data_IF_554879988227
#
_entry.id   IF_554879988227
#
_cell.length_a   1.000
_cell.length_b   1.000
_cell.length_c   1.000
_cell.angle_alpha   90.00
_cell.angle_beta   90.00
_cell.angle_gamma   90.00
#
_symmetry.space_group_name_H-M   'P 1'
#
loop_
_entity.id
_entity.type
_entity.pdbx_description
1 polymer ?
#
# COMPACT_ATOMS: atom_id res chain seq x y z
N UNK A 1 -2.84 32.92 -3.14
CA UNK A 1 -2.26 33.09 -2.39
C UNK A 1 -1.79 32.16 -0.93
N UNK A 2 -1.72 32.37 -0.12
CA UNK A 2 -1.39 31.54 1.23
C UNK A 2 -2.24 30.20 1.21
N UNK A 3 -3.42 30.37 1.12
CA UNK A 3 -4.00 28.58 1.00
C UNK A 3 -3.26 27.62 0.95
N UNK A 4 -2.17 27.46 -0.36
CA UNK A 4 -2.05 26.31 -0.56
C UNK A 4 -0.68 26.13 0.35
N UNK A 5 -0.47 27.12 1.44
CA UNK A 5 0.77 27.24 2.79
C UNK A 5 -0.15 26.01 3.66
N UNK A 6 -1.01 25.95 3.49
CA UNK A 6 -2.12 25.30 4.42
C UNK A 6 -2.73 24.00 4.28
N UNK A 7 -2.37 23.31 2.95
CA UNK A 7 -2.57 22.15 2.57
C UNK A 7 -1.96 21.39 3.70
N UNK A 8 -2.57 20.45 4.18
CA UNK A 8 -2.48 19.43 4.80
C UNK A 8 -2.26 18.46 4.14
N UNK A 9 -1.71 16.88 4.51
CA UNK A 9 -1.10 16.07 3.99
C UNK A 9 -2.60 15.13 3.47
N UNK A 10 -3.38 15.14 3.94
CA UNK A 10 -5.10 14.70 3.49
C UNK A 10 -5.27 15.19 2.29
N UNK A 11 -5.11 16.40 1.95
CA UNK A 11 -5.33 17.05 0.93
C UNK A 11 -4.07 16.64 -0.59
N UNK A 12 -2.84 16.19 0.30
CA UNK A 12 -1.69 16.07 -0.66
C UNK A 12 -1.83 14.22 -1.18
N UNK A 13 -2.94 13.81 0.05
CA UNK A 13 -2.95 11.95 -0.03
C UNK A 13 -3.99 12.03 -1.24
N UNK A 14 -5.09 12.61 -1.56
CA UNK A 14 -6.08 12.63 -1.97
C UNK A 14 -6.16 11.89 -3.29
N UNK A 15 -5.17 12.53 -4.07
CA UNK A 15 -4.80 11.69 -5.47
C UNK A 15 -3.83 10.05 -4.91
N UNK A 16 -3.80 9.59 -4.19
CA UNK A 16 -2.39 8.49 -3.68
C UNK A 16 -3.70 7.61 -3.81
N UNK A 17 -3.41 6.08 -4.58
CA UNK A 17 -4.54 5.25 -4.44
C UNK A 17 -3.71 4.07 -3.78
N UNK A 18 -4.40 3.44 -2.84
CA UNK A 18 -3.62 2.25 -2.00
C UNK A 18 -4.79 0.96 -1.65
N UNK A 19 -3.87 0.29 -2.51
CA UNK A 19 -4.86 -1.45 -2.62
C UNK A 19 -4.20 -2.31 -1.38
N UNK A 20 -5.57 -2.78 -0.45
CA UNK A 20 -5.32 -3.67 0.74
C UNK A 20 -5.66 -4.96 0.06
N UNK A 21 -4.53 -5.71 -0.02
CA UNK A 21 -5.01 -7.09 -0.32
C UNK A 21 -4.68 -8.05 0.55
N UNK A 22 -5.95 -8.60 1.44
CA UNK A 22 -5.95 -9.66 2.66
C UNK A 22 -6.97 -10.21 2.75
N UNK A 23 -6.90 -11.70 3.33
CA UNK A 23 -8.18 -12.35 3.46
C UNK A 23 -9.04 -12.15 4.21
N UNK A 24 -8.26 -11.33 5.43
CA UNK A 24 -8.93 -10.86 6.64
C UNK A 24 -10.10 -10.17 6.43
N UNK A 25 -11.69 -9.85 6.36
CA UNK A 25 -12.75 -8.75 6.02
C UNK A 25 -12.38 -7.94 7.62
N UNK A 26 -12.62 -7.98 9.00
CA UNK A 26 -12.16 -7.45 9.84
C UNK A 26 -10.58 -6.08 9.39
N UNK A 27 -9.33 -7.09 8.98
CA UNK A 27 -8.24 -6.13 8.62
C UNK A 27 -8.56 -5.37 7.79
N UNK A 28 -9.25 -5.46 6.26
CA UNK A 28 -9.67 -4.46 5.37
C UNK A 28 -10.57 -3.65 5.95
N UNK A 29 -11.47 -3.49 6.60
CA UNK A 29 -12.25 -2.56 6.85
C UNK A 29 -11.72 -1.59 7.94
N UNK A 30 -10.74 -2.38 8.69
CA UNK A 30 -10.12 -1.71 9.78
C UNK A 30 -9.02 -0.14 8.64
N UNK A 31 -8.22 -1.09 8.01
CA UNK A 31 -7.21 -0.51 7.13
C UNK A 31 -8.16 0.37 5.95
N UNK A 32 -8.88 0.27 5.37
CA UNK A 32 -10.12 1.33 4.69
C UNK A 32 -10.25 2.55 5.50
N UNK A 33 -10.48 2.25 6.92
CA UNK A 33 -10.97 3.31 7.60
C UNK A 33 -10.10 4.05 7.95
N UNK A 34 -8.89 3.33 8.33
CA UNK A 34 -7.83 4.01 9.03
C UNK A 34 -6.94 4.75 8.22
N UNK A 35 -7.06 4.32 6.93
CA UNK A 35 -5.87 4.99 5.82
C UNK A 35 -6.84 6.01 4.95
N UNK A 36 -7.79 5.63 5.14
CA UNK A 36 -9.00 6.61 4.26
C UNK A 36 -9.19 7.91 5.22
N UNK A 37 -9.45 8.03 6.40
CA UNK A 37 -9.25 8.94 7.51
C UNK A 37 -7.64 9.77 7.06
N UNK A 38 -6.52 9.33 6.85
CA UNK A 38 -5.23 9.70 6.09
C UNK A 38 -5.30 10.48 4.81
N UNK A 39 -6.57 10.14 4.02
CA UNK A 39 -6.67 11.26 2.99
C UNK A 39 -6.44 10.05 1.73
N UNK A 40 -6.25 9.33 1.83
CA UNK A 40 -6.00 8.22 1.01
C UNK A 40 -7.06 7.50 0.08
N UNK A 41 -7.31 7.03 -0.96
CA UNK A 41 -7.99 6.35 -1.72
C UNK A 41 -7.89 4.67 -1.53
N UNK A 42 -9.01 4.56 -1.01
CA UNK A 42 -8.27 2.94 -0.65
C UNK A 42 -9.66 1.75 -1.54
N UNK A 43 -8.60 0.83 -1.82
CA UNK A 43 -9.37 -0.09 -2.47
C UNK A 43 -9.01 -1.36 -2.10
N UNK A 44 -9.87 -2.31 -1.67
CA UNK A 44 -9.87 -4.06 -0.85
C UNK A 44 -9.87 -5.34 -1.95
N UNK A 45 -9.21 -5.71 -1.57
CA UNK A 45 -9.10 -7.26 -2.34
C UNK A 45 -9.30 -8.08 -1.34
N UNK A 46 -9.85 -9.87 -1.60
CA UNK A 46 -9.86 -10.52 -0.59
C UNK A 46 -8.75 -11.73 -0.83
N UNK A 47 -8.80 -11.59 -2.20
CA UNK A 47 -7.63 -12.91 -2.69
C UNK A 47 -6.65 -12.77 -4.24
N UNK A 48 -5.80 -13.43 -4.93
CA UNK A 48 -5.46 -12.83 -5.99
C UNK A 48 -6.15 -12.42 -7.17
N UNK A 49 -6.87 -13.18 -7.10
CA UNK A 49 -8.23 -12.92 -8.39
C UNK A 49 -8.59 -11.49 -8.54
N UNK A 50 -9.33 -10.81 -7.41
CA UNK A 50 -9.47 -9.67 -7.28
C UNK A 50 -7.94 -8.62 -7.22
N UNK A 51 -7.11 -9.15 -6.59
CA UNK A 51 -5.81 -8.24 -6.68
C UNK A 51 -5.15 -8.04 -7.88
N UNK A 52 -5.11 -9.46 -8.85
CA UNK A 52 -4.88 -9.27 -10.07
C UNK A 52 -5.26 -7.98 -11.30
N UNK A 53 -7.06 -8.35 -10.64
CA UNK A 53 -7.66 -7.24 -11.66
C UNK A 53 -7.75 -5.71 -11.35
N UNK A 54 -7.21 -5.51 -10.21
CA UNK A 54 -7.17 -3.93 -9.75
C UNK A 54 -5.89 -3.68 -9.52
N UNK A 55 -4.67 -4.59 -9.55
CA UNK A 55 -3.47 -4.43 -10.71
C UNK A 55 -3.44 -4.01 -11.65
N UNK A 56 -4.09 -4.68 -12.94
CA UNK A 56 -3.92 -4.48 -13.98
C UNK A 56 -5.35 -3.01 -15.07
N UNK A 57 -5.66 -2.92 -14.12
CA UNK A 57 -7.04 -1.91 -14.54
C UNK A 57 -6.73 -0.87 -14.96
N UNK A 58 -7.40 0.07 -15.32
CA UNK A 58 -7.54 1.29 -15.90
C UNK A 58 -6.46 2.08 -15.12
N UNK A 59 -6.73 1.98 -13.36
CA UNK A 59 -6.81 2.88 -12.77
C UNK A 59 -5.69 2.04 -11.66
N UNK A 60 -4.39 1.43 -11.68
CA UNK A 60 -3.86 1.05 -10.51
C UNK A 60 -3.28 1.98 -9.55
N UNK A 61 -3.32 1.22 -8.86
CA UNK A 61 -2.66 1.54 -7.01
C UNK A 61 -1.95 2.60 -7.36
N UNK A 62 -0.86 2.58 -6.41
CA UNK A 62 0.11 3.65 -6.11
C UNK A 62 0.80 2.92 -4.92
N UNK A 63 0.60 1.74 -4.12
CA UNK A 63 0.75 1.20 -3.00
C UNK A 63 0.27 -0.13 -2.83
N UNK A 64 0.46 -1.10 -2.87
CA UNK A 64 0.13 -1.81 -2.37
C UNK A 64 0.61 -2.96 -0.95
N UNK A 65 -0.77 -2.84 -0.25
CA UNK A 65 -0.28 -3.60 1.20
C UNK A 65 -0.66 -5.10 1.30
N UNK A 66 -0.19 -5.99 1.72
CA UNK A 66 -0.19 -7.68 0.94
C UNK A 66 -0.31 -8.64 1.80
N UNK A 67 -1.59 -9.46 2.36
CA UNK A 67 -0.92 -10.65 3.38
C UNK A 67 -0.88 -11.98 2.78
N UNK A 68 0.65 -12.38 2.48
CA UNK A 68 0.70 -13.08 1.61
C UNK A 68 -0.17 -14.86 1.90
N UNK A 69 -1.11 -14.75 2.73
CA UNK A 69 -1.77 -15.75 2.60
C UNK A 69 -3.06 -15.57 2.37
N UNK A 70 -3.63 -14.57 1.37
CA UNK A 70 -4.43 -14.11 0.42
C UNK A 70 -4.68 -15.65 -0.50
N UNK A 71 -5.80 -16.15 -0.70
CA UNK A 71 -5.92 -17.26 -1.64
C UNK A 71 -5.37 -16.81 -3.29
N UNK A 72 -4.94 -18.09 -3.96
CA UNK A 72 -4.61 -17.57 -4.84
C UNK A 72 -3.68 -16.66 -5.80
N UNK A 73 -2.61 -16.45 -4.59
CA UNK A 73 -2.06 -15.52 -4.38
C UNK A 73 -0.65 -16.19 -5.74
N UNK A 74 -0.35 -17.50 -4.79
CA UNK A 74 0.98 -18.12 -5.89
C UNK A 74 0.37 -18.60 -7.09
N UNK A 75 -1.04 -18.78 -7.51
CA UNK A 75 -1.71 -19.82 -8.59
C UNK A 75 -2.16 -18.71 -10.01
N UNK A 76 -1.92 -17.45 -9.74
CA UNK A 76 -1.97 -16.85 -10.25
C UNK A 76 -1.15 -15.99 -11.29
N UNK A 77 0.37 -16.48 -10.82
CA UNK A 77 1.98 -15.51 -11.17
C UNK A 77 1.44 -13.90 -10.96
N UNK A 78 0.59 -13.25 -9.79
CA UNK A 78 0.89 -12.05 -8.82
C UNK A 78 2.21 -11.68 -9.10
N UNK A 79 3.03 -12.17 -8.50
CA UNK A 79 4.62 -11.79 -8.29
C UNK A 79 5.12 -11.59 -9.84
N UNK A 80 4.89 -12.32 -10.92
CA UNK A 80 5.46 -12.12 -12.12
C UNK A 80 4.93 -10.83 -13.03
N UNK A 81 3.44 -10.60 -12.62
CA UNK A 81 3.21 -9.61 -12.69
C UNK A 81 3.23 -8.38 -12.30
N UNK A 82 3.81 -8.13 -10.90
CA UNK A 82 4.03 -6.85 -9.88
C UNK A 82 5.72 -6.72 -10.30
N UNK A 83 6.45 -7.65 -11.16
CA UNK A 83 7.77 -7.35 -11.33
C UNK A 83 8.07 -7.25 -12.62
N UNK A 84 7.46 -7.27 -13.52
CA UNK A 84 7.16 -6.16 -14.86
C UNK A 84 7.04 -4.97 -14.77
N UNK A 85 6.27 -4.58 -13.90
CA UNK A 85 5.54 -3.27 -13.98
C UNK A 85 5.95 -2.10 -14.10
N UNK A 86 6.11 -1.09 -14.91
CA UNK A 86 6.94 -0.01 -14.83
C UNK A 86 6.01 1.17 -14.31
N UNK A 87 6.10 1.95 -13.59
CA UNK A 87 7.29 1.76 -12.79
C UNK A 87 6.67 1.05 -12.00
N UNK A 88 7.80 0.30 -10.77
CA UNK A 88 6.93 -0.80 -10.21
C UNK A 88 6.27 -0.08 -9.06
N UNK A 89 5.82 -1.27 -8.38
CA UNK A 89 4.75 -0.75 -7.49
C UNK A 89 5.48 -1.34 -5.99
N UNK A 90 5.45 -0.29 -5.66
CA UNK A 90 5.86 -0.38 -3.81
C UNK A 90 4.72 -1.32 -3.23
N UNK A 91 5.52 -2.45 -2.61
CA UNK A 91 4.49 -3.61 -1.95
C UNK A 91 5.17 -3.10 -0.22
N UNK A 92 3.93 -3.24 0.82
CA UNK A 92 4.28 -3.43 2.30
C UNK A 92 3.49 -5.20 2.35
N UNK A 93 4.45 -5.43 2.84
CA UNK A 93 3.98 -6.73 3.63
C UNK A 93 3.51 -6.72 4.90
N UNK A 94 2.10 -7.51 4.76
CA UNK A 94 1.12 -7.19 6.24
C UNK A 94 1.22 -8.60 6.85
N UNK A 95 1.27 -8.64 7.77
CA UNK A 95 1.25 -10.19 8.17
C UNK A 95 1.39 -10.38 9.93
N UNK A 96 0.38 -11.34 10.49
CA UNK A 96 0.39 -11.62 11.83
C UNK A 96 1.95 -12.55 12.17
N UNK A 97 2.26 -13.15 11.36
CA UNK A 97 3.75 -14.07 11.52
C UNK A 97 4.80 -13.79 12.05
N UNK A 98 5.61 -13.88 12.87
CA UNK A 98 6.09 -13.26 13.29
C UNK A 98 7.51 -13.07 12.71
N UNK A 99 7.86 -14.17 11.65
CA UNK A 99 8.82 -14.65 11.09
C UNK A 99 8.43 -13.81 9.76
N UNK A 100 9.40 -12.55 9.02
CA UNK A 100 8.91 -12.62 7.83
C UNK A 100 9.52 -13.18 6.71
N UNK A 101 8.96 -13.16 5.61
CA UNK A 101 9.61 -13.63 4.24
C UNK A 101 10.97 -12.95 4.47
N UNK A 102 12.28 -13.95 3.58
CA UNK A 102 13.11 -13.30 3.35
C UNK A 102 12.90 -12.43 2.05
N UNK A 103 13.85 -11.52 1.81
CA UNK A 103 14.13 -10.53 0.57
C UNK A 103 14.21 -11.90 -0.95
N UNK A 104 14.73 -12.95 -0.19
CA UNK A 104 14.88 -14.19 -1.62
C UNK A 104 13.33 -14.40 -1.58
N UNK A 105 12.36 -14.31 -0.54
CA UNK A 105 10.76 -14.79 -1.04
C UNK A 105 10.08 -13.69 -1.66
N UNK A 106 10.01 -12.47 -1.21
CA UNK A 106 9.52 -11.32 -1.60
C UNK A 106 10.58 -10.36 -1.61
N UNK A 107 11.38 -10.50 -3.18
CA UNK A 107 12.31 -9.04 -3.56
C UNK A 107 11.58 -7.75 -3.75
N UNK A 108 10.16 -7.88 -3.84
CA UNK A 108 10.11 -6.57 -4.26
C UNK A 108 9.11 -5.79 -2.99
N UNK A 109 9.38 -6.46 -2.06
CA UNK A 109 8.55 -5.56 -0.75
C UNK A 109 9.92 -4.28 -0.04
N UNK A 110 8.82 -3.53 -0.35
CA UNK A 110 9.93 -2.16 0.31
C UNK A 110 9.66 -2.25 1.89
N UNK A 111 8.40 -3.07 2.44
CA UNK A 111 8.83 -3.27 3.95
C UNK A 111 7.77 -4.21 4.78
N UNK A 112 8.09 -4.70 5.44
CA UNK A 112 8.27 -5.97 6.55
C UNK A 112 6.79 -5.43 7.62
N UNK A 113 5.74 -5.63 7.69
CA UNK A 113 4.91 -4.79 8.97
C UNK A 113 3.99 -6.39 9.61
N UNK A 114 4.04 -6.23 10.98
CA UNK A 114 3.13 -7.09 11.43
C UNK A 114 1.92 -6.39 11.43
N UNK A 115 1.30 -6.98 11.55
CA UNK A 115 -0.27 -6.78 12.23
C UNK A 115 -0.66 -6.80 13.33
N UNK A 116 -1.12 -5.36 14.05
CA UNK A 116 -1.33 -5.14 14.87
C UNK A 116 -2.72 -4.14 14.73
N UNK A 117 -3.28 -4.26 16.61
CA UNK A 117 -4.47 -3.26 16.62
C UNK A 117 -4.24 -1.66 16.54
N UNK A 118 -3.18 -1.20 16.84
CA UNK A 118 -2.59 0.03 16.71
C UNK A 118 -1.91 0.02 14.82
N UNK A 119 -2.44 1.16 14.21
CA UNK A 119 -2.59 1.26 12.97
C UNK A 119 -1.08 2.34 12.73
N UNK A 120 -0.72 3.03 13.86
CA UNK A 120 0.22 3.85 13.66
C UNK A 120 1.62 3.79 13.03
N UNK A 121 1.92 2.17 12.83
CA UNK A 121 3.22 2.36 12.42
C UNK A 121 3.02 2.10 11.02
N UNK A 122 1.75 1.29 10.71
CA UNK A 122 1.72 1.34 9.65
C UNK A 122 0.99 2.76 8.65
N UNK A 123 1.01 3.50 9.47
CA UNK A 123 0.39 4.73 8.54
C UNK A 123 1.93 5.50 8.21
N UNK A 124 3.06 5.61 9.31
CA UNK A 124 4.00 5.77 9.08
C UNK A 124 5.03 5.47 8.11
N UNK A 125 4.68 3.90 7.73
CA UNK A 125 5.39 3.28 6.87
C UNK A 125 4.87 3.37 5.61
N UNK A 126 3.55 3.83 5.29
CA UNK A 126 2.82 3.78 4.36
C UNK A 126 3.29 5.02 3.43
N UNK A 127 3.24 6.44 4.81
CA UNK A 127 4.01 7.71 4.34
C UNK A 127 5.09 7.66 3.60
N UNK A 128 6.32 6.97 4.71
CA UNK A 128 7.55 6.96 3.76
C UNK A 128 7.35 6.50 2.87
N UNK A 129 7.00 5.28 2.51
CA UNK A 129 7.06 4.24 1.07
C UNK A 129 6.63 5.45 0.13
N UNK A 130 5.74 5.64 0.01
CA UNK A 130 4.91 6.54 -0.90
C UNK A 130 5.79 7.71 -0.90
N UNK A 131 5.88 8.73 -0.08
CA UNK A 131 7.10 9.54 -0.39
C UNK A 131 8.51 9.66 -0.79
N UNK A 132 8.76 8.26 -0.77
CA UNK A 132 10.32 8.03 -1.21
C UNK A 132 10.02 7.64 -2.83
N UNK A 133 8.56 6.79 -3.58
CA UNK A 133 8.68 6.45 -4.36
C UNK A 133 7.49 6.95 -5.37
N UNK A 134 7.40 7.75 -4.77
CA UNK A 134 6.62 9.40 -5.79
C UNK A 134 7.05 10.42 -4.96
N UNK A 135 8.20 10.52 -4.99
CA UNK A 135 8.46 12.45 -4.54
C UNK A 135 7.96 13.40 -4.98
N UNK A 136 7.55 13.41 -6.51
CA UNK A 136 7.04 14.41 -7.15
C UNK A 136 5.73 14.90 -6.79
N UNK A 137 4.66 13.92 -6.48
CA UNK A 137 4.03 13.63 -6.46
C UNK A 137 3.13 13.71 -4.89
N UNK A 138 3.68 12.70 -4.12
CA UNK A 138 3.69 12.92 -2.68
C UNK A 138 4.42 13.20 -2.13
N UNK A 139 5.88 13.50 -1.88
CA UNK A 139 6.52 13.88 -1.12
C UNK A 139 5.79 14.74 -0.31
N UNK A 140 6.56 15.24 0.42
CA UNK A 140 6.24 16.27 1.80
C UNK A 140 7.39 17.53 1.29
N UNK A 141 6.62 18.36 0.42
CA UNK A 141 7.75 20.00 -0.07
C UNK A 141 8.33 20.37 0.79
N UNK A 142 7.59 20.56 2.06
CA UNK A 142 7.84 21.12 2.91
C UNK A 142 8.81 21.16 3.69
N UNK A 143 9.16 19.67 3.82
CA UNK A 143 9.80 19.12 5.42
C UNK A 143 11.10 19.29 4.11
N UNK A 144 12.00 19.54 5.30
CA UNK A 144 13.78 19.58 4.76
C UNK A 144 13.99 20.98 4.11
N UNK A 145 13.47 21.71 3.72
CA UNK A 145 13.37 22.68 3.09
C UNK A 145 14.14 24.07 3.77
#
# INVERSE_FOLDING_TARGET
MLILEQRDDSVANNHCKILIADRNRHVRELLRRELGAEGYQVEVARDGRELLALICGAEPPHLLILDLEIPYLDELEVWDRLKDRQPPLPVIIHSFLPEYPTQLTVPLAAAFLEKKGDTDELKAVVAEVIGKSYPRQFGRVGKGV
#
